data_IF_367800168656
#
_entry.id   IF_367800168656
#
_cell.length_a   1.000
_cell.length_b   1.000
_cell.length_c   1.000
_cell.angle_alpha   90.00
_cell.angle_beta   90.00
_cell.angle_gamma   90.00
#
_symmetry.space_group_name_H-M   'P 1'
#
loop_
_entity.id
_entity.type
_entity.pdbx_description
1 polymer ?
#
# COMPACT_ATOMS: atom_id res chain seq x y z
N UNK A 1 19.17 11.98 16.32
CA UNK A 1 18.81 11.19 14.67
C UNK A 1 17.37 10.97 14.82
N UNK A 2 17.08 11.79 13.85
CA UNK A 2 15.21 11.41 13.85
C UNK A 2 15.48 10.35 12.92
N UNK A 3 14.89 8.60 13.63
CA UNK A 3 14.30 7.72 12.91
C UNK A 3 12.97 8.13 12.35
N UNK A 4 13.25 8.67 11.07
CA UNK A 4 11.95 8.96 10.11
C UNK A 4 11.17 7.21 9.97
N UNK A 5 9.82 6.95 10.64
CA UNK A 5 9.46 6.06 10.47
C UNK A 5 9.02 5.86 9.07
N UNK A 6 9.16 5.07 8.13
CA UNK A 6 8.10 5.27 7.07
C UNK A 6 6.71 4.37 7.24
N UNK A 7 5.58 4.96 6.05
CA UNK A 7 4.47 4.11 6.37
C UNK A 7 4.83 4.01 5.08
N UNK A 8 4.28 1.98 5.14
CA UNK A 8 4.11 1.81 3.84
C UNK A 8 2.58 1.01 3.81
N UNK A 9 2.33 1.30 2.70
CA UNK A 9 0.57 0.55 2.35
C UNK A 9 0.88 -0.66 1.27
N UNK A 10 0.39 -1.96 1.87
CA UNK A 10 0.96 -2.73 1.03
C UNK A 10 -0.93 -3.03 0.64
N UNK A 11 -0.97 -3.08 -0.73
CA UNK A 11 -2.17 -3.70 -1.62
C UNK A 11 -2.30 -5.55 -2.52
N UNK A 12 -2.67 -6.23 -1.62
CA UNK A 12 -2.83 -7.60 -1.66
C UNK A 12 -3.76 -8.35 -1.07
N UNK A 13 -4.94 -8.93 -2.44
CA UNK A 13 -5.97 -9.40 -1.90
C UNK A 13 -5.43 -10.75 -1.00
N UNK A 14 -4.55 -11.82 -1.25
CA UNK A 14 -4.32 -12.52 -0.46
C UNK A 14 -3.55 -12.15 0.95
N UNK A 15 -4.14 -13.54 1.95
CA UNK A 15 -3.99 -12.96 3.22
C UNK A 15 -2.55 -13.80 3.20
N UNK A 16 -1.91 -14.64 2.76
CA UNK A 16 -1.03 -15.39 3.03
C UNK A 16 0.02 -14.85 2.94
N UNK A 17 -0.07 -14.19 1.64
CA UNK A 17 1.08 -13.01 1.09
C UNK A 17 0.78 -11.93 1.79
N UNK A 18 0.23 -11.12 2.29
CA UNK A 18 0.34 -10.30 3.50
C UNK A 18 1.16 -10.76 4.74
N UNK A 19 0.74 -11.71 5.40
CA UNK A 19 1.75 -12.11 6.33
C UNK A 19 3.17 -12.98 6.26
N UNK A 20 3.52 -13.16 5.06
CA UNK A 20 4.86 -13.39 4.38
C UNK A 20 5.42 -11.95 4.46
N UNK A 21 4.92 -10.71 4.02
CA UNK A 21 5.42 -9.54 3.31
C UNK A 21 5.29 -8.78 4.85
N UNK A 22 4.55 -8.70 5.43
CA UNK A 22 5.30 -8.40 7.05
C UNK A 22 5.52 -9.42 8.22
N UNK A 23 6.12 -10.08 7.46
CA UNK A 23 7.05 -10.63 8.20
C UNK A 23 8.44 -10.56 7.53
N UNK A 24 8.59 -10.35 6.50
CA UNK A 24 9.79 -9.71 6.21
C UNK A 24 9.94 -8.56 6.53
N UNK A 25 9.04 -7.55 6.42
CA UNK A 25 9.11 -6.35 6.91
C UNK A 25 9.85 -6.30 8.29
N UNK A 26 9.41 -6.57 9.24
CA UNK A 26 9.13 -7.22 10.91
C UNK A 26 10.71 -7.62 11.19
N UNK A 27 11.58 -8.36 10.20
CA UNK A 27 13.00 -8.63 10.28
C UNK A 27 14.18 -7.28 9.96
N UNK A 28 13.43 -6.51 9.46
CA UNK A 28 14.71 -5.13 9.38
C UNK A 28 14.40 -4.21 10.13
N UNK A 29 15.78 -3.83 10.12
CA UNK A 29 16.48 -3.21 10.98
C UNK A 29 16.08 -1.64 11.25
N UNK A 30 14.76 -1.53 10.62
CA UNK A 30 14.28 -0.37 10.10
C UNK A 30 13.07 0.30 10.94
N UNK A 31 12.56 0.88 11.11
CA UNK A 31 11.00 1.64 11.90
C UNK A 31 10.10 1.69 10.46
N UNK A 32 9.02 0.86 10.69
CA UNK A 32 8.10 0.82 9.27
C UNK A 32 6.94 0.66 10.07
N UNK A 33 5.93 1.50 9.72
CA UNK A 33 4.54 1.29 9.97
C UNK A 33 4.09 1.12 8.66
N UNK A 34 3.06 -0.47 8.76
CA UNK A 34 2.75 -1.07 7.48
C UNK A 34 1.12 -1.19 7.38
N UNK A 35 0.81 -0.56 6.71
CA UNK A 35 -1.03 -1.01 7.00
C UNK A 35 -1.19 -1.74 5.59
N UNK A 36 -2.48 -2.54 5.38
CA UNK A 36 -2.64 -3.37 4.01
C UNK A 36 -3.94 -3.13 3.58
N UNK A 37 -4.34 -3.15 2.49
CA UNK A 37 -5.71 -3.37 1.96
C UNK A 37 -6.59 -4.49 0.56
N UNK A 38 -7.31 -4.62 1.11
CA UNK A 38 -7.41 -6.06 0.28
C UNK A 38 -7.76 -5.60 -0.90
N UNK A 39 -8.15 -4.15 -1.59
CA UNK A 39 -8.64 -4.09 -2.51
C UNK A 39 -7.84 -2.60 -3.35
N UNK A 40 -7.76 -2.73 -4.88
CA UNK A 40 -7.77 -1.17 -4.98
C UNK A 40 -8.50 -0.35 -5.07
N UNK A 41 -10.03 -0.45 -4.90
CA UNK A 41 -11.27 0.35 -4.16
C UNK A 41 -10.60 0.38 -2.88
N UNK A 42 -10.58 0.08 -1.82
CA UNK A 42 -10.41 0.28 -0.81
C UNK A 42 -9.22 1.10 -0.34
N UNK A 43 -7.98 0.81 -1.00
CA UNK A 43 -6.86 1.52 -0.92
C UNK A 43 -6.97 2.80 -1.47
N UNK A 44 -7.64 3.14 -2.89
CA UNK A 44 -8.16 4.52 -3.28
C UNK A 44 -9.22 5.06 -2.51
N UNK A 45 -9.79 4.79 -2.03
CA UNK A 45 -10.67 5.55 -1.00
C UNK A 45 -9.84 6.00 -0.26
N UNK A 46 -9.15 5.05 0.86
CA UNK A 46 -8.64 5.38 1.92
C UNK A 46 -7.25 6.89 1.57
N UNK A 47 -6.77 6.50 0.44
CA UNK A 47 -5.56 7.49 0.04
C UNK A 47 -6.28 8.98 0.14
N UNK A 48 -7.93 8.81 -0.60
CA UNK A 48 -8.12 10.23 -0.96
C UNK A 48 -9.07 10.72 0.09
N UNK A 49 -9.16 9.94 1.32
CA UNK A 49 -10.06 10.72 2.47
C UNK A 49 -8.40 11.13 3.55
N UNK A 50 -7.63 10.80 2.71
CA UNK A 50 -6.63 11.49 3.60
C UNK A 50 -6.48 10.50 4.95
N UNK A 51 -6.92 9.23 5.21
CA UNK A 51 -7.10 8.49 6.13
C UNK A 51 -5.76 7.81 6.16
N UNK A 52 -4.87 7.53 5.21
CA UNK A 52 -3.16 6.60 4.42
C UNK A 52 -2.87 8.04 3.99
N UNK A 53 -1.20 7.95 4.92
CA UNK A 53 -0.26 8.58 3.97
C UNK A 53 0.87 7.85 3.73
N UNK A 54 1.17 6.89 3.00
CA UNK A 54 1.93 6.12 3.13
C UNK A 54 3.43 6.53 2.09
N UNK A 55 4.39 6.89 2.41
CA UNK A 55 5.97 7.22 1.76
C UNK A 55 6.05 6.07 0.54
N UNK A 56 4.80 4.65 0.44
CA UNK A 56 5.73 4.16 -0.39
C UNK A 56 4.52 2.91 -0.59
N UNK A 57 3.79 2.16 -1.75
CA UNK A 57 2.78 1.45 -1.61
C UNK A 57 3.59 0.21 -2.29
N UNK A 58 3.24 -0.74 -1.67
CA UNK A 58 3.88 -1.71 -2.68
C UNK A 58 2.10 -2.44 -3.00
N UNK A 59 2.14 -2.44 -4.46
CA UNK A 59 0.94 -3.14 -5.05
C UNK A 59 0.72 -4.77 -5.91
N UNK A 60 -0.14 -5.42 -5.41
CA UNK A 60 0.19 -6.30 -6.43
C UNK A 60 -0.22 -6.49 -7.64
N UNK A 61 -0.31 -7.26 -8.55
CA UNK A 61 -0.76 -6.89 -9.67
C UNK A 61 -1.54 -8.01 -10.13
N UNK A 62 -1.43 -9.38 -9.30
CA UNK A 62 -2.44 -10.32 -9.68
C UNK A 62 -3.70 -10.06 -9.05
N UNK A 63 -4.03 -9.56 -8.31
CA UNK A 63 -5.49 -9.03 -7.43
C UNK A 63 -6.42 -9.87 -8.18
N UNK A 64 -7.50 -10.31 -7.83
CA UNK A 64 -8.87 -10.49 -7.70
C UNK A 64 -9.86 -9.61 -8.06
N UNK A 65 -10.05 -9.36 -9.26
CA UNK A 65 -11.28 -7.47 -9.68
C UNK A 65 -10.79 -6.65 -10.22
N UNK A 66 -10.33 -5.47 -9.68
CA UNK A 66 -9.48 -4.52 -10.68
C UNK A 66 -8.00 -4.63 -10.73
N UNK A 67 -7.56 -4.88 -11.88
CA UNK A 67 -6.09 -5.12 -11.84
C UNK A 67 -5.40 -3.59 -11.19
N UNK A 68 -4.39 -3.89 -10.83
CA UNK A 68 -3.11 -3.66 -10.09
C UNK A 68 -2.52 -2.07 -10.86
N UNK A 69 -2.79 -2.42 -12.32
CA UNK A 69 -2.19 -1.36 -13.23
C UNK A 69 -3.65 -0.54 -13.51
N UNK A 70 -4.66 -1.02 -13.18
CA UNK A 70 -6.14 0.29 -13.08
C UNK A 70 -6.08 1.16 -12.42
N UNK A 71 -5.34 0.63 -10.61
CA UNK A 71 -5.41 1.76 -10.06
C UNK A 71 -3.93 2.64 -10.00
N UNK A 72 -2.73 2.07 -10.71
CA UNK A 72 -2.15 2.79 -10.94
C UNK A 72 -2.11 4.25 -11.76
N UNK A 73 -3.06 3.40 -12.90
CA UNK A 73 -3.22 4.94 -13.74
C UNK A 73 -4.15 5.85 -13.18
N UNK A 74 -5.15 5.28 -12.18
CA UNK A 74 -6.05 6.73 -11.90
C UNK A 74 -5.05 7.38 -10.90
N UNK A 75 -4.09 7.22 -10.16
CA UNK A 75 -3.70 7.46 -9.21
C UNK A 75 -2.74 8.46 -10.40
N UNK A 76 -2.00 8.12 -11.09
CA UNK A 76 -1.64 9.15 -12.23
C UNK A 76 -2.42 10.23 -12.36
N UNK A 77 -2.95 10.03 -12.85
CA UNK A 77 -4.17 10.86 -13.57
C UNK A 77 -4.96 12.17 -12.75
N UNK A 78 -5.36 11.72 -11.22
CA UNK A 78 -5.78 12.03 -10.42
C UNK A 78 -4.25 13.31 -9.68
N UNK A 79 -4.68 14.52 -10.12
CA UNK A 79 -3.98 15.77 -9.35
C UNK A 79 -3.48 15.84 -8.35
N UNK A 80 -4.25 15.50 -7.14
CA UNK A 80 -4.51 15.45 -5.83
C UNK A 80 -3.00 14.27 -5.60
N UNK A 81 -2.32 13.44 -6.08
CA UNK A 81 -1.30 12.44 -6.05
C UNK A 81 -0.30 13.03 -7.28
N UNK A 82 -0.11 13.91 -7.59
CA UNK A 82 0.88 14.35 -8.56
C UNK A 82 1.84 14.87 -7.48
#
# INVERSE_FOLDING_TARGET
>A
MDSFMKHILLIEDDLDDQEIFLTALANLEVLIACETAISATEALERLKSDEVKPDLIFLDLKMSGMHGLQFMNQLKLDPAFK
#
